data_IF_688025662623
#
_entry.id   IF_688025662623
#
_cell.length_a   1.000
_cell.length_b   1.000
_cell.length_c   1.000
_cell.angle_alpha   90.00
_cell.angle_beta   90.00
_cell.angle_gamma   90.00
#
_symmetry.space_group_name_H-M   'P 1'
#
loop_
_entity.id
_entity.type
_entity.pdbx_description
1 polymer ?
#
# COMPACT_ATOMS: atom_id res chain seq x y z
N UNK A 1 15.13 -11.86 9.44
CA UNK A 1 14.40 -10.64 9.19
C UNK A 1 12.97 -10.96 8.17
N UNK A 2 11.84 -10.44 8.57
CA UNK A 2 10.58 -10.31 8.00
C UNK A 2 10.51 -10.38 6.21
N UNK A 3 11.44 -9.58 5.93
CA UNK A 3 11.78 -9.41 4.26
C UNK A 3 12.39 -10.46 3.68
N UNK A 4 13.22 -10.95 4.40
CA UNK A 4 14.04 -12.13 3.69
C UNK A 4 13.16 -13.15 3.37
N UNK A 5 12.35 -13.42 4.70
CA UNK A 5 11.11 -14.58 4.67
C UNK A 5 9.93 -14.97 3.50
N UNK A 6 9.73 -13.03 3.00
CA UNK A 6 8.67 -12.66 2.50
C UNK A 6 9.14 -13.03 0.59
N UNK A 7 10.42 -12.98 1.05
CA UNK A 7 11.55 -13.46 -0.82
C UNK A 7 11.53 -14.78 -0.53
N UNK A 8 11.77 -15.18 0.23
CA UNK A 8 12.19 -17.15 0.09
C UNK A 8 10.45 -17.48 -0.12
N UNK A 9 9.54 -16.97 0.67
CA UNK A 9 8.04 -17.50 0.47
C UNK A 9 7.62 -17.45 -1.25
N UNK A 10 7.67 -16.17 -2.22
CA UNK A 10 7.01 -15.81 -2.38
C UNK A 10 7.63 -15.69 -4.22
N UNK A 11 9.73 -15.38 -4.05
CA UNK A 11 10.45 -15.22 -5.24
C UNK A 11 9.91 -13.59 -5.76
N UNK A 12 9.41 -12.59 -5.01
CA UNK A 12 9.36 -11.31 -5.34
C UNK A 12 10.93 -10.64 -4.62
N UNK A 13 10.65 -9.77 -5.74
CA UNK A 13 12.08 -9.08 -5.67
C UNK A 13 11.98 -7.74 -4.54
N UNK A 14 13.26 -6.92 -4.51
CA UNK A 14 12.71 -5.74 -3.38
C UNK A 14 11.77 -4.41 -3.91
N UNK A 15 11.86 -4.48 -5.45
CA UNK A 15 11.14 -3.69 -5.97
C UNK A 15 9.62 -4.15 -5.76
N UNK A 16 9.40 -5.42 -6.08
CA UNK A 16 7.86 -5.97 -5.92
C UNK A 16 7.26 -5.81 -4.71
N UNK A 17 8.27 -5.62 -3.48
CA UNK A 17 7.52 -6.15 -1.84
C UNK A 17 7.42 -4.40 -1.49
N UNK A 18 8.13 -3.14 -2.01
CA UNK A 18 8.33 -2.07 -1.44
C UNK A 18 6.59 -1.75 -1.41
N UNK A 19 6.26 -1.64 -2.81
CA UNK A 19 4.46 -1.57 -3.46
C UNK A 19 3.46 -2.25 -1.97
N UNK A 20 4.55 -3.40 -1.93
CA UNK A 20 2.87 -4.46 -0.65
C UNK A 20 3.22 -3.96 0.66
N UNK A 21 4.28 -3.28 0.88
CA UNK A 21 4.49 -2.31 2.15
C UNK A 21 4.13 -1.24 2.27
N UNK A 22 3.72 -0.26 1.20
CA UNK A 22 3.43 0.96 0.73
C UNK A 22 4.47 1.88 1.27
N UNK A 23 5.81 1.52 0.88
CA UNK A 23 6.92 2.08 1.24
C UNK A 23 7.82 2.44 -0.11
N UNK A 24 8.70 3.87 0.13
CA UNK A 24 9.57 3.44 -1.10
C UNK A 24 10.78 2.56 -1.37
N UNK A 25 11.43 2.42 -2.49
CA UNK A 25 12.41 0.94 -2.64
C UNK A 25 13.54 1.71 -1.69
N UNK A 26 14.17 3.16 -1.08
CA UNK A 26 14.41 3.75 -0.05
C UNK A 26 14.55 3.18 1.06
N UNK A 27 13.10 3.25 1.77
CA UNK A 27 13.17 2.89 2.50
C UNK A 27 13.11 1.24 3.14
N UNK A 28 12.53 0.79 2.04
CA UNK A 28 13.00 -0.93 2.45
C UNK A 28 14.48 -1.39 2.55
N UNK A 29 15.41 -0.37 1.36
CA UNK A 29 16.57 -0.86 1.41
C UNK A 29 17.39 -0.54 2.85
N UNK A 30 16.83 0.63 3.30
CA UNK A 30 17.46 1.19 4.68
C UNK A 30 16.70 0.45 5.50
N UNK A 31 15.58 -0.24 5.63
CA UNK A 31 15.05 -1.60 6.54
C UNK A 31 16.39 -2.64 6.37
N UNK A 32 16.35 -3.08 5.32
CA UNK A 32 17.20 -4.40 5.08
C UNK A 32 19.04 -3.52 5.44
N UNK A 33 19.34 -2.63 5.65
CA UNK A 33 20.53 -2.36 6.55
C UNK A 33 20.21 -1.93 7.46
N UNK A 34 18.75 -2.64 8.14
CA UNK A 34 19.01 -2.81 9.62
C UNK A 34 18.22 -1.56 10.50
N UNK A 35 17.90 -0.85 9.84
CA UNK A 35 17.27 0.47 10.30
C UNK A 35 15.80 -0.13 11.19
N UNK A 36 15.42 0.49 12.34
CA UNK A 36 14.02 0.44 13.40
C UNK A 36 12.65 -0.05 12.28
N UNK A 37 12.20 -0.66 12.07
CA UNK A 37 10.83 -0.55 11.50
C UNK A 37 10.25 -0.31 12.59
N UNK A 38 8.69 0.57 11.60
CA UNK A 38 7.53 1.28 12.70
C UNK A 38 6.63 0.66 13.10
N UNK A 39 6.26 -0.12 14.14
CA UNK A 39 5.41 -0.93 14.84
C UNK A 39 4.38 -1.00 13.53
N UNK A 40 3.50 -0.24 12.97
CA UNK A 40 2.68 -0.14 11.93
C UNK A 40 2.64 -0.74 10.64
N UNK A 41 4.70 -0.89 10.03
CA UNK A 41 4.95 -1.28 8.91
C UNK A 41 5.08 -2.80 9.68
N UNK A 42 5.46 -3.06 10.45
CA UNK A 42 6.16 -4.71 11.20
C UNK A 42 4.71 -5.14 10.67
N UNK A 43 3.36 -4.56 11.44
CA UNK A 43 2.44 -5.68 11.27
C UNK A 43 1.76 -6.03 9.93
N UNK A 44 1.66 -4.84 9.02
CA UNK A 44 1.90 -4.79 7.64
C UNK A 44 2.45 -6.20 6.91
N UNK A 45 3.94 -5.64 7.09
CA UNK A 45 4.97 -7.09 6.59
C UNK A 45 4.08 -8.27 7.29
N UNK A 46 4.12 -8.76 8.82
CA UNK A 46 3.42 -10.11 9.27
C UNK A 46 2.16 -10.19 8.18
N UNK A 47 1.36 -9.35 7.81
CA UNK A 47 -0.01 -9.76 7.68
C UNK A 47 0.12 -10.18 6.18
N UNK A 48 1.25 -9.44 5.32
CA UNK A 48 1.21 -9.90 3.75
C UNK A 48 2.32 -11.37 3.79
N UNK A 49 2.89 -11.53 4.68
CA UNK A 49 3.91 -12.69 4.97
C UNK A 49 3.12 -13.76 5.22
N UNK A 50 1.92 -14.01 6.20
CA UNK A 50 0.80 -14.34 6.52
C UNK A 50 -0.14 -14.92 5.23
N UNK A 51 -0.60 -14.34 4.39
CA UNK A 51 -1.34 -14.41 3.52
C UNK A 51 -0.30 -15.16 2.05
N UNK A 52 0.94 -14.54 1.73
CA UNK A 52 1.61 -15.17 1.29
C UNK A 52 2.05 -15.94 1.75
N UNK A 53 2.44 -17.05 2.80
CA UNK A 53 2.46 -18.01 3.50
C UNK A 53 0.82 -19.37 3.30
N UNK A 54 -0.04 -18.94 3.45
CA UNK A 54 -1.33 -19.45 2.79
C UNK A 54 -1.63 -19.43 1.67
N UNK A 55 -0.87 -18.96 0.58
CA UNK A 55 -1.07 -19.06 -1.14
C UNK A 55 0.43 -19.83 -1.56
N UNK A 56 0.90 -20.02 -0.64
CA UNK A 56 2.31 -20.71 -1.43
C UNK A 56 1.94 -21.91 -1.69
N UNK A 57 2.84 -21.82 -3.14
CA UNK A 57 2.29 -23.63 -3.90
C UNK A 57 3.99 -24.22 -2.87
N UNK A 58 4.08 -25.72 -3.85
CA UNK A 58 4.89 -26.43 -3.37
C UNK A 58 6.20 -25.81 -4.03
N UNK A 59 6.25 -24.97 -4.87
CA UNK A 59 7.56 -24.38 -5.31
C UNK A 59 7.52 -22.70 -5.47
N UNK A 60 8.50 -21.78 -4.78
CA UNK A 60 8.64 -20.13 -5.04
C UNK A 60 8.09 -20.10 -6.39
N UNK A 61 8.32 -20.23 -7.67
CA UNK A 61 8.30 -19.88 -8.62
C UNK A 61 6.51 -20.34 -9.22
N UNK A 62 5.97 -21.17 -8.73
CA UNK A 62 4.45 -21.50 -8.41
C UNK A 62 3.80 -20.49 -8.15
N UNK A 63 4.30 -19.86 -6.74
CA UNK A 63 3.83 -18.95 -5.65
C UNK A 63 4.03 -17.56 -6.65
N UNK A 64 4.39 -17.06 -6.84
CA UNK A 64 5.31 -16.20 -7.71
C UNK A 64 3.89 -16.11 -8.93
N UNK A 65 3.91 -16.86 -10.00
CA UNK A 65 2.99 -17.17 -10.95
C UNK A 65 1.26 -16.75 -10.75
N UNK A 66 1.01 -18.05 -9.54
CA UNK A 66 0.12 -17.44 -8.88
C UNK A 66 -0.30 -16.25 -8.60
N UNK A 67 0.53 -15.21 -7.84
CA UNK A 67 0.64 -13.82 -7.34
C UNK A 67 0.64 -12.75 -8.82
N UNK A 68 0.89 -13.12 -9.72
CA UNK A 68 0.80 -12.17 -10.80
C UNK A 68 -0.26 -12.70 -11.68
N UNK A 69 -1.14 -14.26 -11.44
CA UNK A 69 -2.01 -14.88 -12.64
C UNK A 69 -3.33 -13.79 -12.22
N UNK A 70 -3.94 -13.84 -13.57
CA UNK A 70 -5.24 -12.78 -13.47
C UNK A 70 -6.35 -13.91 -13.02
N UNK A 71 -6.22 -14.67 -13.78
CA UNK A 71 -7.36 -15.84 -13.83
C UNK A 71 -8.37 -15.38 -14.80
N UNK A 72 -9.74 -15.37 -14.11
CA UNK A 72 -10.73 -14.87 -14.67
C UNK A 72 -11.09 -13.52 -14.34
N UNK A 73 -10.28 -13.25 -13.69
CA UNK A 73 -10.92 -11.90 -13.11
C UNK A 73 -10.09 -10.65 -13.72
N UNK A 74 -10.40 -9.46 -13.69
CA UNK A 74 -9.52 -8.38 -14.73
C UNK A 74 -8.07 -8.12 -13.64
N UNK A 75 -8.43 -8.68 -11.77
CA UNK A 75 -7.44 -7.97 -10.58
C UNK A 75 -6.69 -9.36 -9.96
N UNK A 76 -5.42 -9.33 -10.36
CA UNK A 76 -4.46 -10.12 -9.41
C UNK A 76 -4.92 -9.84 -8.27
N UNK A 77 -3.84 -11.36 -7.61
CA UNK A 77 -3.86 -11.17 -6.29
C UNK A 77 -2.71 -9.86 -5.40
N UNK A 78 -1.43 -10.49 -6.87
CA UNK A 78 -0.70 -8.86 -5.83
C UNK A 78 -1.31 -8.06 -6.12
N UNK A 79 -1.82 -7.20 -6.67
CA UNK A 79 -2.96 -6.12 -6.85
C UNK A 79 -3.82 -5.94 -5.03
N UNK A 80 -4.02 -6.63 -4.65
CA UNK A 80 -5.33 -6.87 -3.64
C UNK A 80 -4.57 -6.76 -2.27
N UNK A 81 -3.09 -7.36 -2.77
CA UNK A 81 -2.05 -7.33 -1.59
C UNK A 81 -1.72 -5.67 -1.16
N UNK A 82 -1.37 -5.15 -2.08
CA UNK A 82 -0.69 -3.52 -2.18
C UNK A 82 -2.61 -2.95 -1.41
N UNK A 83 -3.46 -3.41 -1.86
CA UNK A 83 -4.36 -2.53 -1.13
C UNK A 83 -4.72 -3.23 0.10
N UNK A 84 -3.92 -3.91 0.73
CA UNK A 84 -4.52 -4.56 1.97
C UNK A 84 -5.60 -5.62 2.09
N UNK A 85 -6.21 -5.81 1.17
CA UNK A 85 -7.04 -6.87 0.60
C UNK A 85 -6.71 -8.61 1.17
N UNK A 86 -6.18 -8.48 2.47
CA UNK A 86 -5.46 -9.94 2.09
C UNK A 86 -6.37 -11.46 1.77
N UNK A 87 -7.44 -11.49 2.53
CA UNK A 87 -8.58 -12.39 2.88
C UNK A 87 -8.61 -12.76 1.69
N UNK A 88 -9.15 -11.50 0.60
CA UNK A 88 -9.27 -11.38 -0.74
C UNK A 88 -8.54 -12.09 -1.88
N UNK A 89 -7.64 -11.82 -1.77
CA UNK A 89 -6.27 -12.21 -2.46
C UNK A 89 -5.91 -13.64 -2.12
N UNK A 90 -6.43 -14.18 -0.73
CA UNK A 90 -6.05 -15.96 -0.44
C UNK A 90 -7.49 -16.36 -1.33
N UNK A 91 -8.53 -15.71 -1.25
CA UNK A 91 -9.84 -16.79 -2.01
C UNK A 91 -9.63 -16.68 -2.90
N UNK A 92 -8.95 -15.61 -3.73
CA UNK A 92 -8.72 -15.27 -5.69
C UNK A 92 -7.39 -16.59 -6.05
N UNK A 93 -6.66 -16.16 -5.40
CA UNK A 93 -5.65 -17.36 -5.29
C UNK A 93 -5.52 -18.70 -5.46
N UNK A 94 -6.30 -19.12 -4.38
CA UNK A 94 -6.55 -20.47 -4.00
C UNK A 94 -7.96 -21.33 -4.55
N UNK A 95 -8.62 -20.58 -5.56
CA UNK A 95 -9.90 -20.59 -6.09
C UNK A 95 -11.02 -20.96 -4.83
N UNK A 96 -11.08 -20.75 -3.68
CA UNK A 96 -11.90 -21.01 -2.56
C UNK A 96 -12.96 -19.59 -2.47
N UNK A 97 -14.40 -20.09 -3.77
CA UNK A 97 -15.45 -19.02 -3.41
C UNK A 97 -15.86 -19.49 -1.95
N UNK A 98 -15.14 -18.26 -1.02
CA UNK A 98 -16.25 -18.03 0.04
C UNK A 98 -17.36 -17.46 -0.55
N UNK A 99 -18.82 -17.36 -0.29
CA UNK A 99 -19.76 -16.83 -0.91
C UNK A 99 -19.77 -15.98 0.59
N UNK A 100 -19.09 -14.62 -0.51
CA UNK A 100 -19.41 -13.25 0.29
C UNK A 100 -21.26 -12.78 -0.01
N UNK A 101 -21.94 -12.41 2.11
CA UNK A 101 -22.73 -11.74 1.41
C UNK A 101 -22.61 -10.81 0.34
N UNK A 102 -23.73 -9.83 -0.22
CA UNK A 102 -23.14 -8.99 -1.55
C UNK A 102 -23.96 -7.56 -0.50
N UNK A 103 -22.87 -7.03 0.33
CA UNK A 103 -22.60 -5.57 0.92
C UNK A 103 -21.21 -5.53 1.10
N UNK A 104 -20.75 -4.63 -0.04
CA UNK A 104 -19.55 -3.61 -0.36
C UNK A 104 -19.71 -3.57 -1.92
N UNK A 105 -20.79 -3.22 -2.37
CA UNK A 105 -20.76 -1.90 -3.45
C UNK A 105 -20.94 -0.61 -2.72
N UNK A 106 -19.35 0.05 -3.37
CA UNK A 106 -19.23 1.15 -2.91
C UNK A 106 -18.13 1.07 -1.38
N UNK A 107 -16.99 1.38 -1.75
CA UNK A 107 -16.62 2.51 -1.82
C UNK A 107 -14.55 2.85 -1.83
N UNK A 108 -14.67 4.23 -2.94
CA UNK A 108 -13.56 5.16 -3.08
C UNK A 108 -12.12 4.77 -3.17
N UNK A 109 -11.57 5.55 -3.87
CA UNK A 109 -11.59 6.61 -4.40
C UNK A 109 -10.62 6.79 -6.35
N UNK A 110 -10.78 7.21 -7.36
CA UNK A 110 -10.06 7.31 -8.40
C UNK A 110 -8.86 8.26 -8.43
N UNK A 111 -7.50 8.57 -8.26
CA UNK A 111 -6.71 9.11 -8.12
C UNK A 111 -6.70 10.44 -8.86
N UNK A 112 -7.74 10.14 -9.83
CA UNK A 112 -8.14 11.22 -10.97
C UNK A 112 -8.66 12.30 -9.72
N UNK A 113 -9.75 12.02 -8.87
CA UNK A 113 -10.67 12.63 -8.57
C UNK A 113 -9.60 13.64 -7.03
N UNK A 114 -8.21 13.21 -6.40
CA UNK A 114 -7.63 13.92 -5.79
C UNK A 114 -7.06 14.67 -6.40
N UNK A 115 -6.94 15.12 -7.88
CA UNK A 115 -5.61 16.09 -8.38
C UNK A 115 -6.93 17.06 -8.22
N UNK A 116 -8.42 16.93 -8.76
CA UNK A 116 -9.16 18.32 -8.88
C UNK A 116 -9.27 18.59 -8.10
N UNK A 117 -9.04 18.52 -6.42
CA UNK A 117 -9.26 19.06 -4.97
C UNK A 117 -7.84 20.08 -4.86
N UNK A 118 -6.87 19.44 -5.56
CA UNK A 118 -5.62 20.20 -5.08
C UNK A 118 -5.65 21.68 -6.26
N UNK A 119 -5.76 21.67 -7.67
CA UNK A 119 -6.12 22.52 -8.64
C UNK A 119 -7.04 23.88 -8.35
N UNK A 120 -7.84 23.09 -7.39
CA UNK A 120 -8.71 24.75 -6.47
C UNK A 120 -8.28 25.39 -5.96
N UNK A 121 -6.77 25.34 -5.17
CA UNK A 121 -6.73 25.74 -3.50
C UNK A 121 -5.00 26.60 -4.05
N UNK A 122 -5.11 26.81 -5.14
CA UNK A 122 -3.67 27.46 -5.55
C UNK A 122 -4.31 29.26 -6.38
N UNK A 123 -5.42 29.28 -6.49
CA UNK A 123 -5.82 30.36 -6.72
C UNK A 123 -6.43 31.50 -5.32
N UNK A 124 -5.04 31.93 -4.67
CA UNK A 124 -4.89 33.01 -3.77
C UNK A 124 -3.67 34.03 -3.76
N UNK A 125 -4.13 35.18 -4.20
CA UNK A 125 -2.46 35.71 -4.51
C UNK A 125 -2.04 36.47 -2.74
N UNK A 126 -0.97 35.56 -2.79
CA UNK A 126 -0.19 37.03 -2.29
C UNK A 126 0.02 37.91 -1.19
N UNK A 127 0.43 37.64 0.39
CA UNK A 127 1.27 38.69 1.00
C UNK A 127 1.01 39.93 1.52
N UNK A 128 0.97 40.63 2.06
CA UNK A 128 2.78 40.99 2.76
C UNK A 128 2.43 40.75 4.27
N UNK A 129 3.73 40.13 4.79
CA UNK A 129 4.80 40.89 5.69
C UNK A 129 4.35 42.37 6.33
N UNK A 130 4.73 42.36 7.38
CA UNK A 130 5.57 43.83 8.59
C UNK A 130 5.10 44.74 8.97
N UNK A 131 5.25 45.37 10.11
CA UNK A 131 6.34 46.43 10.91
C UNK A 131 5.13 47.58 10.94
N UNK A 132 5.35 47.73 12.94
CA UNK A 132 5.44 49.24 13.71
C UNK A 132 4.59 49.83 13.57
N UNK A 133 4.55 50.36 15.23
CA UNK A 133 4.27 51.77 15.62
C UNK A 133 2.98 53.05 15.74
N UNK A 134 3.24 53.48 17.22
CA UNK A 134 2.57 54.42 17.13
C UNK A 134 1.27 54.64 16.71
N UNK A 135 0.54 55.07 18.00
CA UNK A 135 0.28 56.03 19.34
C UNK A 135 -0.79 56.10 19.24
N UNK A 136 -1.46 56.37 21.16
CA UNK A 136 -2.96 57.33 21.25
C UNK A 136 -3.00 58.76 20.83
N UNK A 137 -3.96 58.81 19.89
CA UNK A 137 -4.51 60.24 20.36
C UNK A 137 -5.95 60.42 20.64
N UNK A 138 -6.52 60.87 21.46
CA UNK A 138 -7.76 61.23 22.57
C UNK A 138 -8.67 62.15 21.18
N UNK A 139 -9.65 62.22 21.35
CA UNK A 139 -10.83 63.56 21.36
C UNK A 139 -11.62 63.15 22.49
#
# INVERSE_FOLDING_TARGET
MLTAELKVASGLTNEEIAPLLGVSHRSLQTWLAGSPIGARKEARLRAVLDAVRALAAITTQATRARLFDRGAHSVRPYDLLIEGRFDAAVDLATGRRRALPPTERAQNTTVAAQLDRIENAIDTPSGPLNRRLSGPLRR
#
